data_IF_909949920856
#
_entry.id   IF_909949920856
#
_cell.length_a   1.000
_cell.length_b   1.000
_cell.length_c   1.000
_cell.angle_alpha   90.00
_cell.angle_beta   90.00
_cell.angle_gamma   90.00
#
_symmetry.space_group_name_H-M   'P 1'
#
loop_
_entity.id
_entity.type
_entity.pdbx_description
1 polymer ?
#
# COMPACT_ATOMS: atom_id res chain seq x y z
N UNK A 1 -1.46 5.67 16.55
CA UNK A 1 -0.46 6.38 17.37
C UNK A 1 -0.32 5.89 18.81
N UNK A 2 0.33 6.70 19.50
CA UNK A 2 0.67 7.07 21.36
C UNK A 2 -0.79 7.47 21.34
N UNK A 3 -1.10 7.09 22.84
CA UNK A 3 -2.43 7.42 23.44
C UNK A 3 -2.15 9.03 24.26
N UNK A 4 -3.12 9.86 24.09
CA UNK A 4 -2.44 11.34 24.97
C UNK A 4 -3.32 11.13 26.69
N UNK A 5 -2.65 12.05 27.47
CA UNK A 5 -3.12 11.95 28.91
C UNK A 5 -4.63 11.99 28.94
N UNK A 6 -5.11 12.32 28.13
CA UNK A 6 -6.70 12.57 28.14
C UNK A 6 -7.48 11.13 27.37
N UNK A 7 -6.95 10.15 27.49
CA UNK A 7 -7.49 9.50 26.78
C UNK A 7 -7.79 9.06 25.28
N UNK A 8 -7.17 10.22 24.72
CA UNK A 8 -7.62 9.78 23.47
C UNK A 8 -5.89 9.82 22.26
N UNK A 9 -6.33 9.63 20.83
CA UNK A 9 -4.89 9.16 20.42
C UNK A 9 -4.38 10.67 20.16
N UNK A 10 -3.41 11.01 20.74
CA UNK A 10 -2.06 11.94 20.61
C UNK A 10 -2.00 12.57 18.48
N UNK A 11 -2.48 13.86 19.06
CA UNK A 11 -2.59 14.20 17.44
C UNK A 11 -0.56 14.47 17.05
N UNK A 12 -0.62 14.09 15.49
CA UNK A 12 0.64 14.14 15.44
C UNK A 12 0.84 15.85 14.85
N UNK A 13 -0.35 16.54 14.64
CA UNK A 13 0.33 18.14 14.87
C UNK A 13 -1.01 19.01 15.39
N UNK A 14 -0.87 20.18 15.65
CA UNK A 14 -1.86 21.36 16.41
C UNK A 14 -2.51 22.11 15.06
N UNK A 15 -3.93 22.22 14.88
CA UNK A 15 -4.59 22.11 13.74
C UNK A 15 -4.61 23.63 13.42
N UNK A 16 -4.58 24.02 14.66
CA UNK A 16 -4.84 25.81 14.56
C UNK A 16 -3.38 26.63 13.76
N UNK A 17 -2.11 25.93 14.49
CA UNK A 17 -0.73 26.50 14.51
C UNK A 17 -0.09 25.72 13.61
N UNK A 18 -0.23 24.56 12.83
CA UNK A 18 0.54 23.73 12.06
C UNK A 18 1.94 22.91 12.74
N UNK A 19 2.26 23.01 13.81
CA UNK A 19 3.19 22.79 14.83
C UNK A 19 3.47 21.28 14.88
N UNK A 20 4.20 20.72 14.48
CA UNK A 20 4.42 19.15 14.28
C UNK A 20 4.37 18.24 15.67
N UNK A 21 3.77 17.45 16.46
CA UNK A 21 4.69 16.95 17.71
C UNK A 21 5.83 15.78 16.84
N UNK A 22 6.66 15.79 17.02
CA UNK A 22 7.71 15.31 17.15
C UNK A 22 7.75 13.71 17.33
N UNK A 23 7.44 13.96 18.55
CA UNK A 23 7.45 12.87 19.48
C UNK A 23 6.22 11.53 19.18
N UNK A 24 5.51 12.11 18.55
CA UNK A 24 4.23 11.90 17.99
C UNK A 24 4.44 10.95 16.63
N UNK A 25 5.22 11.85 15.78
CA UNK A 25 5.55 11.61 14.17
C UNK A 25 7.13 10.49 14.41
N UNK A 26 7.69 10.32 15.55
CA UNK A 26 8.82 9.51 15.62
C UNK A 26 7.78 8.20 15.97
N UNK A 27 7.00 8.22 16.69
CA UNK A 27 6.33 6.71 17.14
C UNK A 27 5.71 6.23 16.19
N UNK A 28 4.93 6.87 15.41
CA UNK A 28 4.57 6.65 14.35
C UNK A 28 4.98 5.88 12.93
N UNK A 29 6.51 6.88 12.21
CA UNK A 29 7.41 6.13 12.27
C UNK A 29 7.86 4.66 12.64
N UNK A 30 8.33 4.61 13.96
CA UNK A 30 8.55 3.36 14.46
C UNK A 30 7.79 2.43 14.22
N UNK A 31 6.69 2.62 14.53
CA UNK A 31 5.57 1.47 15.00
C UNK A 31 4.26 1.34 13.21
N UNK A 32 4.11 2.87 12.43
CA UNK A 32 3.21 2.46 11.37
C UNK A 32 3.73 3.05 9.96
N UNK A 33 4.49 3.27 9.82
CA UNK A 33 5.47 3.62 8.75
C UNK A 33 5.81 2.51 8.06
N UNK A 34 4.64 1.99 6.83
CA UNK A 34 5.09 1.15 5.68
C UNK A 34 6.32 0.84 5.47
N UNK A 35 6.24 2.35 4.90
CA UNK A 35 7.95 2.42 4.15
C UNK A 35 8.94 2.18 4.81
N UNK A 36 9.35 3.22 5.95
CA UNK A 36 10.44 2.77 7.11
C UNK A 36 10.57 1.54 7.34
N UNK A 37 9.08 0.56 7.61
CA UNK A 37 9.60 -0.91 7.81
C UNK A 37 10.24 -1.53 6.69
N UNK A 38 9.46 -1.46 5.57
CA UNK A 38 10.13 -2.30 4.44
C UNK A 38 11.64 -2.13 4.47
N UNK A 39 12.22 -0.57 4.09
CA UNK A 39 13.72 -0.05 4.15
C UNK A 39 14.48 -0.70 5.21
N UNK A 40 14.04 -0.60 6.38
CA UNK A 40 15.13 -1.18 7.43
C UNK A 40 15.04 -2.35 7.84
N UNK A 41 14.34 -3.44 6.99
CA UNK A 41 14.62 -4.52 7.24
C UNK A 41 14.24 -5.33 5.64
N UNK A 42 14.51 -4.62 4.53
CA UNK A 42 14.14 -5.60 3.25
C UNK A 42 15.24 -6.81 3.28
N UNK A 43 16.23 -6.41 3.35
CA UNK A 43 17.07 -8.04 2.98
C UNK A 43 16.72 -9.16 3.88
N UNK A 44 16.06 -8.91 4.99
CA UNK A 44 15.21 -10.09 5.91
C UNK A 44 13.58 -10.33 4.96
N UNK A 45 13.00 -9.75 4.34
CA UNK A 45 11.73 -9.69 4.22
C UNK A 45 11.59 -9.85 2.63
N UNK A 46 12.38 -8.88 2.17
CA UNK A 46 12.30 -9.06 0.72
C UNK A 46 12.26 -9.95 0.02
N UNK A 47 12.64 -11.58 0.57
CA UNK A 47 12.89 -12.57 -0.46
C UNK A 47 11.14 -12.92 -0.34
N UNK A 48 11.14 -13.22 0.83
CA UNK A 48 9.28 -12.94 1.17
C UNK A 48 8.46 -12.11 0.21
N UNK A 49 8.43 -10.98 -0.18
CA UNK A 49 7.89 -10.03 -1.02
C UNK A 49 8.14 -9.44 -1.98
N UNK A 50 8.92 -10.30 -2.74
CA UNK A 50 9.72 -9.78 -3.99
C UNK A 50 8.37 -10.22 -5.30
N UNK A 51 7.85 -9.77 -6.11
CA UNK A 51 6.72 -9.81 -6.58
C UNK A 51 5.11 -9.36 -6.34
N UNK A 52 5.24 -9.63 -5.11
CA UNK A 52 4.01 -9.39 -4.17
C UNK A 52 3.44 -8.17 -3.83
N UNK A 53 4.22 -6.86 -3.63
CA UNK A 53 3.87 -5.99 -3.54
C UNK A 53 2.85 -5.12 -4.34
N UNK A 54 1.69 -4.92 -3.91
CA UNK A 54 0.65 -4.11 -5.15
C UNK A 54 0.31 -2.84 -4.64
N UNK A 55 0.44 -1.59 -5.52
CA UNK A 55 0.02 -0.53 -4.80
C UNK A 55 -0.92 0.01 -5.67
N UNK A 56 -2.40 0.48 -5.50
CA UNK A 56 -2.80 1.39 -6.38
C UNK A 56 -3.10 2.99 -5.24
N UNK A 57 -3.26 4.37 -5.96
CA UNK A 57 -3.63 5.13 -5.55
C UNK A 57 -4.00 5.76 -6.23
N UNK A 58 -4.81 7.13 -5.79
CA UNK A 58 -5.41 8.41 -7.10
C UNK A 58 -4.01 9.82 -6.78
N UNK A 59 -3.84 10.08 -8.35
CA UNK A 59 -2.63 11.52 -8.06
C UNK A 59 -3.20 12.75 -7.67
N UNK A 60 -4.76 12.62 -6.68
CA UNK A 60 -5.48 13.90 -6.58
C UNK A 60 -6.00 13.06 -5.30
N UNK A 61 -5.30 12.46 -4.28
CA UNK A 61 -5.81 11.49 -3.06
C UNK A 61 -6.36 13.05 -2.69
N UNK A 62 -7.03 13.11 -1.95
CA UNK A 62 -7.92 14.01 -1.00
C UNK A 62 -7.60 14.49 0.26
N UNK A 63 -6.50 13.05 0.66
CA UNK A 63 -5.59 13.23 2.23
C UNK A 63 -4.13 13.08 1.51
N UNK A 64 -3.09 13.58 0.61
CA UNK A 64 -2.23 13.89 0.13
C UNK A 64 -1.68 12.31 0.43
N UNK A 65 -1.71 11.09 0.11
CA UNK A 65 -1.73 10.11 0.54
C UNK A 65 0.11 9.35 -0.77
N UNK A 66 -0.44 10.36 -1.56
CA UNK A 66 0.18 9.54 -3.02
C UNK A 66 1.71 9.99 -2.86
N UNK A 67 1.62 11.29 -2.16
CA UNK A 67 3.41 11.50 -1.79
C UNK A 67 4.34 10.70 -1.06
N UNK A 68 3.65 9.67 -0.18
CA UNK A 68 4.03 9.30 0.70
C UNK A 68 4.46 7.56 -0.35
N UNK A 69 3.15 6.98 -1.07
CA UNK A 69 3.38 6.16 -1.97
C UNK A 69 4.55 6.75 -3.03
N UNK A 70 4.64 7.91 -3.35
CA UNK A 70 5.94 8.50 -4.26
C UNK A 70 7.37 7.68 -3.45
N UNK A 71 7.34 8.39 -1.99
CA UNK A 71 8.77 7.33 -1.72
C UNK A 71 8.87 6.33 -1.55
N UNK A 72 7.49 5.28 -1.32
CA UNK A 72 7.73 4.06 -1.34
C UNK A 72 8.22 3.24 -2.76
N UNK A 73 7.70 4.16 -3.59
CA UNK A 73 7.92 3.35 -5.18
C UNK A 73 9.11 3.87 -5.56
N UNK A 74 9.94 5.25 -4.76
CA UNK A 74 11.66 5.10 -5.18
C UNK A 74 12.39 4.67 -4.50
N UNK A 75 12.01 3.68 -2.98
CA UNK A 75 12.58 2.90 -2.30
C UNK A 75 11.92 1.33 -2.88
N UNK A 76 11.25 0.98 -3.43
CA UNK A 76 10.91 -0.43 -4.38
C UNK A 76 11.62 -0.57 -5.37
N UNK A 77 11.59 0.13 -6.15
CA UNK A 77 12.09 0.56 -7.94
C UNK A 77 13.81 0.82 -7.38
N UNK A 78 14.69 0.73 -6.29
CA UNK A 78 16.03 1.10 -5.78
C UNK A 78 16.50 -0.63 -5.07
N UNK A 79 15.40 -1.00 -4.37
CA UNK A 79 15.77 -2.07 -3.82
C UNK A 79 16.45 -3.09 -4.62
N UNK A 80 17.26 -3.53 -3.95
CA UNK A 80 17.98 -4.91 -4.41
C UNK A 80 18.64 -6.20 -3.52
N UNK A 81 18.73 -7.00 -3.95
CA UNK A 81 19.38 -8.41 -2.84
C UNK A 81 18.43 -8.61 -2.07
N UNK A 82 16.67 -8.86 -2.48
CA UNK A 82 16.67 -8.96 -3.92
C UNK A 82 15.75 -7.64 -4.40
N UNK A 83 15.50 -7.91 -5.71
CA UNK A 83 14.72 -6.70 -6.16
C UNK A 83 13.00 -6.72 -5.60
N UNK A 84 12.87 -5.76 -5.59
CA UNK A 84 10.94 -5.95 -4.88
C UNK A 84 10.39 -6.37 -5.79
N UNK A 85 10.51 -6.30 -7.03
CA UNK A 85 9.36 -6.23 -8.52
C UNK A 85 8.23 -5.88 -8.20
N UNK A 86 7.84 -4.41 -7.65
CA UNK A 86 6.25 -4.67 -6.75
C UNK A 86 5.61 -3.55 -7.96
N UNK A 87 4.50 -3.57 -8.22
CA UNK A 87 3.56 -2.77 -9.27
C UNK A 87 2.84 -1.47 -8.33
N UNK A 88 2.80 -0.53 -8.56
CA UNK A 88 2.66 1.12 -7.93
C UNK A 88 1.97 1.36 -9.51
N UNK A 89 0.25 2.21 -8.98
CA UNK A 89 -0.48 2.29 -10.12
C UNK A 89 -1.29 3.53 -9.23
N UNK A 90 -1.11 4.71 -10.41
CA UNK A 90 -2.01 6.34 -9.80
C UNK A 90 -3.05 6.11 -10.83
N UNK A 91 -4.02 6.73 -10.47
CA UNK A 91 -5.37 7.11 -11.33
C UNK A 91 -5.49 8.64 -11.36
N UNK A 92 -5.54 8.84 -12.54
CA UNK A 92 -4.94 10.16 -12.98
C UNK A 92 -6.62 10.69 -12.69
N UNK A 93 -6.46 12.13 -12.06
CA UNK A 93 -7.33 12.65 -11.31
C UNK A 93 -8.23 12.12 -10.42
N UNK A 94 -7.59 10.78 -10.05
CA UNK A 94 -8.60 9.89 -8.91
C UNK A 94 -8.36 10.66 -7.37
N UNK A 95 -9.39 10.60 -6.57
CA UNK A 95 -9.31 11.02 -5.20
C UNK A 95 -9.20 9.56 -4.00
N UNK A 96 -8.98 10.05 -3.19
CA UNK A 96 -9.18 8.54 -1.91
C UNK A 96 -9.87 7.84 -2.13
N UNK A 97 -9.39 6.20 -1.95
CA UNK A 97 -10.36 5.38 -2.33
C UNK A 97 -10.22 4.70 -3.45
N UNK A 98 -9.72 5.37 -4.02
CA UNK A 98 -9.66 4.89 -5.99
C UNK A 98 -8.37 3.77 -5.82
N UNK A 99 -9.34 2.70 -6.31
CA UNK A 99 -8.76 1.39 -6.23
C UNK A 99 -7.79 0.66 -7.44
N UNK A 100 -7.69 1.15 -8.55
CA UNK A 100 -6.84 0.45 -9.86
C UNK A 100 -7.75 0.98 -10.94
N UNK A 101 -7.28 0.65 -12.24
CA UNK A 101 -7.94 1.01 -12.81
C UNK A 101 -8.65 -0.19 -13.23
N UNK A 102 -10.03 -0.35 -13.99
CA UNK A 102 -10.62 -1.53 -14.34
C UNK A 102 -10.00 -2.37 -15.83
N UNK A 103 -9.60 -3.45 -15.18
CA UNK A 103 -9.07 -3.97 -16.48
C UNK A 103 -9.77 -4.52 -17.55
N UNK A 104 -10.98 -4.17 -17.71
CA UNK A 104 -11.63 -4.77 -18.84
C UNK A 104 -12.52 -3.41 -19.07
N UNK A 105 -12.67 -2.40 -18.40
CA UNK A 105 -13.17 -0.98 -18.94
C UNK A 105 -12.47 0.18 -18.55
N UNK A 106 -11.53 0.46 -19.89
CA UNK A 106 -10.37 1.81 -19.81
C UNK A 106 -11.08 2.94 -19.58
N UNK A 107 -10.44 3.68 -18.44
CA UNK A 107 -11.09 4.84 -17.88
C UNK A 107 -12.00 5.03 -16.67
N UNK A 108 -12.44 3.58 -16.37
CA UNK A 108 -13.49 3.50 -15.40
C UNK A 108 -12.63 2.75 -14.05
N UNK A 109 -12.83 3.14 -12.78
CA UNK A 109 -12.09 2.05 -11.48
C UNK A 109 -12.84 0.78 -11.71
N UNK A 110 -11.88 -0.22 -11.28
CA UNK A 110 -12.22 -1.38 -10.77
C UNK A 110 -13.12 -1.61 -10.22
N UNK A 111 -13.99 -2.44 -10.35
CA UNK A 111 -15.45 -2.88 -9.04
C UNK A 111 -14.65 -4.15 -8.34
N UNK A 112 -15.72 -4.58 -7.73
CA UNK A 112 -15.45 -5.60 -6.67
C UNK A 112 -15.31 -6.99 -7.51
N UNK A 113 -16.19 -7.57 -8.44
CA UNK A 113 -15.75 -8.46 -9.24
C UNK A 113 -14.34 -8.82 -9.80
N UNK A 114 -14.04 -7.64 -10.38
CA UNK A 114 -12.55 -7.73 -11.10
C UNK A 114 -11.72 -7.60 -10.34
N UNK A 115 -11.65 -7.07 -9.14
CA UNK A 115 -10.63 -6.95 -8.08
C UNK A 115 -10.63 -8.25 -7.72
N UNK A 116 -11.54 -8.90 -7.26
CA UNK A 116 -11.97 -10.66 -6.93
C UNK A 116 -11.08 -11.29 -7.89
N UNK A 117 -11.04 -11.01 -8.98
CA UNK A 117 -10.94 -11.81 -10.49
C UNK A 117 -9.34 -12.07 -10.34
N UNK A 118 -8.94 -10.45 -10.18
CA UNK A 118 -7.23 -10.11 -10.21
C UNK A 118 -6.68 -10.86 -9.14
N UNK A 119 -6.90 -10.65 -7.81
CA UNK A 119 -6.14 -11.70 -6.99
C UNK A 119 -6.71 -12.73 -6.73
N UNK A 120 -7.63 -13.77 -7.34
CA UNK A 120 -8.11 -15.21 -7.58
C UNK A 120 -6.72 -14.97 -8.48
N UNK A 121 -6.72 -14.26 -10.09
CA UNK A 121 -5.54 -14.82 -10.65
C UNK A 121 -4.33 -14.87 -10.10
N UNK A 122 -4.01 -13.72 -9.47
CA UNK A 122 -2.87 -13.67 -8.81
C UNK A 122 -2.39 -15.13 -7.47
N UNK A 123 -3.29 -15.41 -6.99
CA UNK A 123 -3.25 -16.62 -5.97
C UNK A 123 -3.34 -17.49 -6.44
N UNK A 124 -4.05 -17.83 -8.06
CA UNK A 124 -3.53 -19.22 -8.36
C UNK A 124 -2.52 -19.37 -9.21
N UNK A 125 -2.00 -18.70 -9.58
CA UNK A 125 -0.42 -17.80 -10.35
C UNK A 125 0.86 -18.89 -9.24
N UNK A 126 0.43 -18.51 -8.38
CA UNK A 126 1.61 -18.46 -6.93
C UNK A 126 1.37 -19.86 -6.54
N UNK A 127 -0.12 -20.39 -6.59
CA UNK A 127 -0.55 -21.45 -5.74
C UNK A 127 0.78 -23.02 -6.08
N UNK A 128 0.83 -23.29 -4.70
CA UNK A 128 1.97 -24.48 -4.75
C UNK A 128 1.08 -25.89 -5.38
N UNK A 129 2.01 -26.95 -5.75
CA UNK A 129 1.81 -28.04 -6.78
C UNK A 129 0.49 -28.79 -5.83
N UNK A 130 -0.49 -29.11 -6.33
CA UNK A 130 -1.66 -30.22 -5.85
C UNK A 130 -2.59 -28.99 -4.83
N UNK A 131 -2.86 -27.66 -4.63
CA UNK A 131 -3.09 -26.79 -3.75
C UNK A 131 -4.54 -26.56 -4.38
N UNK A 132 -5.58 -27.03 -3.77
CA UNK A 132 -7.20 -27.11 -4.23
C UNK A 132 -7.53 -25.94 -4.55
N UNK A 133 -8.12 -25.96 -6.36
CA UNK A 133 -8.51 -24.85 -6.88
C UNK A 133 -9.71 -24.81 -7.30
N UNK A 134 -10.83 -24.98 -6.18
CA UNK A 134 -12.26 -25.44 -6.73
C UNK A 134 -12.86 -24.20 -6.26
N UNK A 135 -12.54 -23.01 -5.97
CA UNK A 135 -12.65 -21.97 -5.27
C UNK A 135 -12.99 -20.59 -6.75
N UNK A 136 -11.88 -21.50 -7.44
CA UNK A 136 -11.80 -20.80 -8.88
C UNK A 136 -12.91 -20.34 -9.88
N UNK A 137 -13.12 -19.10 -9.99
CA UNK A 137 -14.68 -18.64 -10.78
C UNK A 137 -16.27 -19.10 -10.21
N UNK A 138 -15.58 -19.36 -8.65
CA UNK A 138 -17.25 -19.43 -7.83
C UNK A 138 -17.43 -18.10 -7.46
N UNK A 139 -17.79 -16.95 -8.25
CA UNK A 139 -18.39 -15.97 -7.16
C UNK A 139 -19.62 -15.24 -8.09
#
# INVERSE_FOLDING_TARGET
>A
GPVGDDGYPRPIWNHETGVIDRETAEYWREHFDLHHHLREHWSRIGPDLTGKIHIATGDMDSYYLELAVYRLEEFLDAAADPPASARVEYGRRQPHCWLGESPDRPGEEINYREFVEEVATYLAGRAPAGAPMEWRGRW
#
